data_IF_547321930281
#
_entry.id   IF_547321930281
#
_cell.length_a   1.000
_cell.length_b   1.000
_cell.length_c   1.000
_cell.angle_alpha   90.00
_cell.angle_beta   90.00
_cell.angle_gamma   90.00
#
_symmetry.space_group_name_H-M   'P 1'
#
loop_
_entity.id
_entity.type
_entity.pdbx_description
1 polymer ?
#
# COMPACT_ATOMS: atom_id res chain seq x y z
N UNK A 1 0.45 11.13 4.51
CA UNK A 1 1.25 11.37 3.57
C UNK A 1 1.72 12.36 2.66
N UNK A 2 2.36 11.74 2.18
CA UNK A 2 3.19 13.24 1.28
C UNK A 2 3.13 12.66 -0.32
N UNK A 3 2.36 13.38 -1.23
CA UNK A 3 1.80 12.99 -2.74
C UNK A 3 3.40 13.67 -3.23
N UNK A 4 3.74 13.26 -3.83
CA UNK A 4 4.73 13.70 -5.05
C UNK A 4 6.09 12.68 -5.35
N UNK A 5 6.75 12.75 -6.47
CA UNK A 5 7.63 11.66 -6.58
C UNK A 5 8.83 12.23 -6.15
N UNK A 6 9.41 13.53 -6.13
CA UNK A 6 10.67 14.08 -5.16
C UNK A 6 10.47 14.78 -4.41
N UNK A 7 11.16 14.59 -2.98
CA UNK A 7 11.55 15.94 -2.22
C UNK A 7 12.96 16.44 -2.24
N UNK A 8 13.34 17.42 -1.81
CA UNK A 8 14.22 18.09 -1.58
C UNK A 8 14.48 17.58 0.02
N UNK A 9 15.59 17.67 0.26
CA UNK A 9 16.29 17.48 1.97
C UNK A 9 15.71 18.17 2.56
N UNK A 10 15.95 19.30 2.65
CA UNK A 10 15.05 20.21 3.11
C UNK A 10 13.53 20.05 3.58
N UNK A 11 12.71 19.45 2.33
CA UNK A 11 11.27 19.04 3.07
C UNK A 11 11.65 17.66 3.53
N UNK A 12 12.37 16.96 3.34
CA UNK A 12 12.60 15.58 4.82
C UNK A 12 13.03 16.30 5.45
N UNK A 13 14.01 17.43 5.84
CA UNK A 13 14.61 17.66 7.33
C UNK A 13 13.22 17.81 8.10
N UNK A 14 12.31 18.83 6.99
CA UNK A 14 10.89 19.31 7.70
C UNK A 14 10.59 18.21 8.52
N UNK A 15 10.21 17.25 7.44
CA UNK A 15 9.58 15.78 7.75
C UNK A 15 10.25 14.97 9.17
N UNK A 16 11.23 15.09 9.38
CA UNK A 16 12.24 14.62 9.97
C UNK A 16 12.09 15.32 11.29
N UNK A 17 12.10 16.17 11.55
CA UNK A 17 11.64 17.11 13.00
C UNK A 17 10.15 17.09 13.36
N UNK A 18 9.31 17.06 12.38
CA UNK A 18 8.06 16.63 12.90
C UNK A 18 7.87 14.93 13.22
N UNK A 19 8.78 13.79 12.49
CA UNK A 19 8.60 12.47 13.56
C UNK A 19 9.26 12.84 14.71
N UNK A 20 10.47 13.01 14.95
CA UNK A 20 10.85 13.24 16.13
C UNK A 20 10.13 14.08 16.95
N UNK A 21 9.23 15.00 17.04
CA UNK A 21 8.29 15.16 17.68
C UNK A 21 6.79 14.74 18.40
N UNK A 22 6.58 13.69 16.91
CA UNK A 22 5.60 13.09 17.46
C UNK A 22 5.83 11.53 18.20
N UNK A 23 7.20 11.22 17.50
CA UNK A 23 7.44 9.79 18.64
C UNK A 23 8.26 10.00 20.41
N UNK A 24 7.98 11.02 20.41
CA UNK A 24 8.03 11.05 22.00
C UNK A 24 7.12 10.86 22.64
N UNK A 25 5.57 10.52 21.92
CA UNK A 25 4.68 10.10 22.06
C UNK A 25 4.52 8.70 22.37
N UNK A 26 5.76 7.72 21.81
CA UNK A 26 5.68 6.57 22.05
C UNK A 26 5.06 5.98 20.95
N UNK A 27 4.59 6.53 20.17
CA UNK A 27 3.41 5.95 18.25
C UNK A 27 4.43 5.43 17.55
N UNK A 28 3.61 3.83 17.34
CA UNK A 28 4.18 3.44 16.43
C UNK A 28 4.20 4.28 14.49
N UNK A 29 4.81 4.80 13.80
CA UNK A 29 4.64 5.99 12.79
C UNK A 29 4.70 5.48 11.46
N UNK A 30 3.91 5.39 10.67
CA UNK A 30 3.96 5.07 9.17
C UNK A 30 3.39 6.45 8.47
N UNK A 31 4.98 6.69 7.01
CA UNK A 31 4.72 7.29 6.57
C UNK A 31 4.31 6.75 4.96
N UNK A 32 3.23 7.45 4.43
CA UNK A 32 3.20 7.08 2.85
C UNK A 32 3.96 8.26 2.06
N UNK A 33 4.76 8.25 1.51
CA UNK A 33 5.84 8.88 1.15
C UNK A 33 6.27 8.63 -1.08
N UNK A 34 6.53 9.55 -1.30
CA UNK A 34 6.86 8.98 -2.78
C UNK A 34 8.17 8.23 -2.64
N UNK A 35 9.14 8.02 -3.96
CA UNK A 35 10.44 7.66 -3.71
C UNK A 35 11.38 8.89 -2.97
N UNK A 36 12.12 7.97 -1.89
CA UNK A 36 13.41 8.56 -1.44
C UNK A 36 14.50 7.96 -2.24
N UNK A 37 15.76 9.23 -2.24
CA UNK A 37 16.94 8.98 -2.09
C UNK A 37 17.02 8.14 -0.81
N UNK A 38 18.36 6.92 -0.59
CA UNK A 38 19.44 6.29 0.15
C UNK A 38 19.55 7.75 1.08
N UNK A 39 19.91 8.91 0.98
CA UNK A 39 20.36 9.64 2.27
C UNK A 39 19.46 10.07 3.02
N UNK A 40 17.90 10.66 2.07
CA UNK A 40 16.43 11.02 2.40
C UNK A 40 15.69 9.77 3.78
N UNK A 41 15.70 8.96 2.69
CA UNK A 41 15.76 7.97 3.48
C UNK A 41 16.52 7.52 5.28
N UNK A 42 17.61 7.62 5.21
CA UNK A 42 18.58 7.50 6.38
C UNK A 42 17.99 8.90 7.37
N UNK A 43 17.96 9.89 6.73
CA UNK A 43 17.44 11.17 7.83
C UNK A 43 15.99 10.33 8.60
N UNK A 44 15.12 10.38 7.89
CA UNK A 44 14.07 9.99 8.30
C UNK A 44 13.86 8.45 9.25
N UNK A 45 15.02 7.57 9.19
CA UNK A 45 15.03 6.62 9.82
C UNK A 45 15.63 7.02 10.94
N UNK A 46 16.92 7.67 11.28
CA UNK A 46 17.07 8.48 12.06
C UNK A 46 16.60 9.64 13.00
N UNK A 47 15.74 10.03 12.50
CA UNK A 47 14.35 10.65 13.10
C UNK A 47 13.15 9.61 13.95
N UNK A 48 13.77 8.02 13.54
CA UNK A 48 13.20 7.31 14.44
C UNK A 48 11.88 7.04 13.76
N UNK A 49 11.25 7.12 12.55
CA UNK A 49 10.41 6.51 11.65
C UNK A 49 10.04 4.90 11.35
N UNK A 50 9.15 4.42 11.71
CA UNK A 50 9.21 2.72 12.06
C UNK A 50 8.93 2.34 10.23
N UNK A 51 7.91 3.13 9.81
CA UNK A 51 7.48 2.09 8.43
C UNK A 51 7.52 3.13 7.51
N UNK A 52 7.17 3.02 6.36
CA UNK A 52 6.84 3.21 4.85
C UNK A 52 6.02 2.48 4.41
N UNK A 53 5.23 3.09 4.38
CA UNK A 53 4.23 2.67 3.24
C UNK A 53 4.64 2.76 1.38
N UNK A 54 5.11 1.87 0.53
CA UNK A 54 4.87 1.88 -0.28
C UNK A 54 4.48 1.28 -1.22
N UNK A 55 3.11 0.98 -1.40
CA UNK A 55 2.61 -0.13 -2.27
C UNK A 55 2.86 -0.22 -3.86
N UNK A 56 2.43 -1.15 -4.31
CA UNK A 56 3.11 -1.87 -5.53
C UNK A 56 1.97 -1.38 -6.53
N UNK A 57 0.61 -1.22 -5.38
CA UNK A 57 -0.23 -1.47 -6.52
C UNK A 57 -0.92 -2.14 -7.47
N UNK A 58 -0.04 -2.85 -8.50
CA UNK A 58 -0.61 -3.79 -9.15
C UNK A 58 0.79 -4.83 -9.76
N UNK A 59 0.30 -5.44 -10.68
CA UNK A 59 1.09 -6.33 -10.99
C UNK A 59 2.36 -6.03 -12.01
N UNK A 60 3.33 -6.02 -12.02
CA UNK A 60 4.51 -5.96 -13.22
C UNK A 60 4.46 -5.87 -14.72
N UNK A 61 3.49 -6.84 -15.34
CA UNK A 61 2.87 -6.82 -16.73
C UNK A 61 1.97 -5.59 -16.53
N UNK A 62 0.72 -5.39 -16.13
CA UNK A 62 -0.09 -4.25 -15.97
C UNK A 62 0.03 -2.47 -15.38
N UNK A 63 1.52 -2.48 -14.60
CA UNK A 63 1.85 -1.46 -14.00
C UNK A 63 1.89 0.14 -15.15
N UNK A 64 2.46 -0.55 -16.15
CA UNK A 64 2.46 0.64 -17.31
C UNK A 64 0.91 1.58 -17.60
N UNK A 65 -0.20 0.38 -17.43
CA UNK A 65 -1.48 0.93 -17.59
C UNK A 65 -2.11 2.06 -16.49
N UNK A 66 -1.19 1.77 -15.60
CA UNK A 66 -1.88 3.05 -13.98
C UNK A 66 -0.73 3.74 -13.85
N UNK A 67 0.56 3.61 -14.06
CA UNK A 67 1.44 4.90 -14.13
C UNK A 67 2.42 4.71 -15.21
N UNK A 68 2.79 6.07 -15.61
CA UNK A 68 3.72 6.50 -16.66
C UNK A 68 4.52 7.89 -16.13
N UNK A 69 4.48 7.38 -14.96
CA UNK A 69 5.71 8.30 -14.16
C UNK A 69 6.69 7.97 -13.76
N UNK A 70 6.56 6.28 -13.11
CA UNK A 70 7.71 5.44 -12.86
C UNK A 70 7.55 4.08 -13.25
N UNK A 71 8.54 3.50 -13.09
CA UNK A 71 8.21 1.79 -13.32
C UNK A 71 8.33 0.72 -12.46
N UNK A 72 7.95 -0.21 -12.32
CA UNK A 72 7.44 -1.24 -11.51
C UNK A 72 8.92 -1.53 -10.64
N UNK A 73 9.75 -1.96 -11.72
CA UNK A 73 11.16 -2.10 -11.46
C UNK A 73 11.69 -1.25 -10.15
N UNK A 74 11.52 0.35 -10.52
CA UNK A 74 11.81 1.56 -9.56
C UNK A 74 11.48 1.20 -7.99
N UNK A 75 10.15 0.87 -8.41
CA UNK A 75 9.30 0.73 -7.21
C UNK A 75 9.96 -0.59 -6.10
N UNK A 76 9.94 -1.38 -6.85
CA UNK A 76 10.47 -2.93 -6.33
C UNK A 76 11.91 -2.22 -5.69
N UNK A 77 12.97 -1.63 -6.28
CA UNK A 77 14.27 -1.23 -6.01
C UNK A 77 13.83 -0.17 -4.96
N UNK A 78 13.01 1.05 -4.86
CA UNK A 78 13.13 1.46 -3.53
C UNK A 78 12.42 0.92 -2.02
N UNK A 79 11.54 -0.15 -2.58
CA UNK A 79 11.42 -0.70 -1.29
C UNK A 79 12.22 -1.82 -0.65
N UNK A 80 13.32 -2.74 -1.51
CA UNK A 80 14.34 -2.97 -1.30
C UNK A 80 15.30 -2.28 -0.59
N UNK A 81 15.69 -1.12 -1.23
CA UNK A 81 16.55 0.13 -0.64
C UNK A 81 15.94 0.53 0.79
N UNK A 82 14.85 0.49 1.18
CA UNK A 82 14.14 0.77 2.59
C UNK A 82 14.47 -0.02 3.42
N UNK A 83 14.32 -0.98 3.12
CA UNK A 83 14.51 -2.63 3.88
C UNK A 83 15.71 -2.76 4.41
N UNK A 84 16.45 -2.28 3.37
CA UNK A 84 17.83 -2.63 4.09
C UNK A 84 18.63 -1.42 4.81
N UNK A 85 17.78 -0.33 4.55
CA UNK A 85 17.89 0.51 5.89
C UNK A 85 17.51 0.43 7.09
N UNK A 86 16.30 -0.73 7.15
CA UNK A 86 15.64 -1.33 8.49
C UNK A 86 14.01 -0.84 8.45
N UNK A 87 13.84 -0.49 7.68
CA UNK A 87 12.45 0.38 8.00
C UNK A 87 11.56 -0.78 7.60
N UNK A 88 10.33 -0.75 8.41
CA UNK A 88 9.44 -2.13 8.18
C UNK A 88 8.81 -1.58 6.81
N UNK A 89 8.20 -2.47 6.08
CA UNK A 89 7.58 -1.65 4.90
C UNK A 89 5.66 -2.44 4.98
N UNK A 90 5.24 -1.02 4.40
CA UNK A 90 3.50 -1.23 4.14
C UNK A 90 3.34 -1.31 3.06
N UNK A 91 3.17 -2.43 1.69
CA UNK A 91 3.01 -2.76 0.50
C UNK A 91 2.16 -3.56 0.39
N UNK A 92 1.19 -2.89 -0.71
CA UNK A 92 0.11 -3.99 -1.22
C UNK A 92 -0.39 -3.26 -2.82
N UNK A 93 -1.79 -3.54 -2.89
CA UNK A 93 -2.27 -3.61 -4.23
C UNK A 93 -3.81 -2.46 -4.13
N UNK A 94 -3.76 -2.69 -5.50
CA UNK A 94 -5.36 -1.78 -5.58
C UNK A 94 -6.13 -2.63 -6.54
N UNK A 95 -7.24 -3.32 -6.80
CA UNK A 95 -7.80 -4.23 -6.83
C UNK A 95 -9.14 -3.70 -7.60
N UNK A 96 -9.09 -3.59 -8.69
CA UNK A 96 -10.49 -3.28 -9.83
C UNK A 96 -9.96 -2.22 -11.00
N UNK A 97 -9.08 -2.16 -10.80
CA UNK A 97 -8.58 -0.90 -11.67
C UNK A 97 -8.65 -1.22 -13.11
N UNK A 98 -8.48 -2.81 -13.29
CA UNK A 98 -9.08 -3.57 -14.83
C UNK A 98 -7.64 -4.53 -15.12
N UNK A 99 -7.30 -4.61 -14.20
CA UNK A 99 -5.98 -5.79 -14.10
C UNK A 99 -6.97 -7.22 -14.33
N UNK A 100 -6.11 -8.35 -14.54
CA UNK A 100 -6.90 -9.63 -14.86
C UNK A 100 -6.53 -10.27 -13.36
N UNK A 101 -6.88 -11.45 -12.84
CA UNK A 101 -6.86 -12.55 -12.04
C UNK A 101 -5.45 -12.87 -12.12
N UNK A 102 -4.74 -13.15 -13.12
CA UNK A 102 -3.34 -13.09 -13.46
C UNK A 102 -2.36 -12.31 -12.61
N UNK A 103 -2.73 -11.03 -12.84
CA UNK A 103 -2.10 -9.89 -12.57
C UNK A 103 -2.34 -9.88 -10.88
N UNK A 104 -3.41 -10.15 -10.21
CA UNK A 104 -3.13 -10.31 -8.91
C UNK A 104 -2.44 -11.16 -7.91
N UNK A 105 -2.67 -12.29 -8.53
CA UNK A 105 -1.76 -13.03 -8.37
C UNK A 105 -0.65 -12.67 -8.14
N UNK A 106 0.03 -12.61 -9.75
CA UNK A 106 1.78 -12.01 -10.00
C UNK A 106 1.77 -10.96 -8.91
N UNK A 107 1.13 -10.12 -8.50
CA UNK A 107 1.29 -8.83 -7.64
C UNK A 107 1.36 -9.34 -6.26
N UNK A 108 0.74 -10.60 -5.45
CA UNK A 108 1.18 -11.12 -4.77
C UNK A 108 2.21 -12.09 -4.62
N UNK A 109 2.69 -12.65 -5.40
CA UNK A 109 3.95 -13.33 -5.64
C UNK A 109 4.98 -12.33 -5.24
N UNK A 110 4.77 -11.19 -6.44
CA UNK A 110 5.95 -10.19 -5.72
C UNK A 110 6.11 -9.88 -4.27
N UNK A 111 4.99 -9.46 -3.88
CA UNK A 111 4.77 -9.20 -2.33
C UNK A 111 5.01 -10.25 -1.01
N UNK A 112 5.00 -11.35 -1.44
CA UNK A 112 5.28 -12.78 -1.03
C UNK A 112 7.24 -12.69 -0.94
N UNK A 113 7.57 -12.24 -1.87
CA UNK A 113 9.18 -12.33 -2.44
C UNK A 113 9.64 -10.74 -1.35
N UNK A 114 8.97 -9.95 -1.41
CA UNK A 114 9.67 -8.67 -1.12
C UNK A 114 9.02 -9.29 0.73
N UNK A 115 8.37 -9.70 1.32
CA UNK A 115 7.81 -10.08 2.52
C UNK A 115 7.83 -8.76 3.81
N UNK A 116 6.67 -7.76 3.06
CA UNK A 116 6.19 -6.55 3.95
C UNK A 116 5.70 -7.05 4.97
N UNK A 117 5.91 -6.36 6.31
CA UNK A 117 5.18 -6.08 7.55
C UNK A 117 3.89 -6.07 7.41
N UNK A 118 3.31 -4.79 6.92
CA UNK A 118 1.76 -5.00 6.65
C UNK A 118 1.63 -4.91 4.63
N UNK A 119 0.32 -5.64 4.70
CA UNK A 119 0.21 -5.60 3.38
C UNK A 119 -1.10 -5.22 3.11
N UNK A 120 -1.22 -3.50 2.82
CA UNK A 120 -2.96 -3.64 2.38
C UNK A 120 -3.26 -3.53 1.05
N UNK A 121 -4.73 -4.30 0.94
CA UNK A 121 -5.94 -4.43 -0.07
C UNK A 121 -6.33 -3.21 0.22
N UNK A 122 -6.53 -2.61 -1.66
CA UNK A 122 -7.76 -1.88 -1.23
C UNK A 122 -8.37 -2.70 -2.25
N UNK A 123 -9.85 -2.25 -2.59
CA UNK A 123 -10.50 -2.00 -3.33
C UNK A 123 -11.49 -0.83 -4.64
N UNK A 124 -10.90 -0.63 -5.69
CA UNK A 124 -11.53 0.56 -6.00
C UNK A 124 -12.68 0.89 -6.23
N UNK A 125 -12.69 2.44 -5.65
CA UNK A 125 -14.13 3.27 -5.61
C UNK A 125 -13.97 4.14 -6.99
N UNK A 126 -14.46 3.94 -7.87
CA UNK A 126 -14.42 4.92 -9.13
C UNK A 126 -14.94 6.42 -8.38
N UNK A 127 -13.91 7.31 -8.10
CA UNK A 127 -14.60 8.67 -8.68
C UNK A 127 -15.01 9.32 -9.79
N UNK A 128 -15.79 10.27 -9.81
CA UNK A 128 -16.02 10.64 -11.36
C UNK A 128 -14.87 11.83 -11.27
N UNK A 129 -14.79 12.25 -12.45
CA UNK A 129 -14.14 13.29 -12.81
C UNK A 129 -12.34 12.79 -12.92
N UNK A 130 -11.62 11.79 -12.19
CA UNK A 130 -10.75 11.08 -12.07
C UNK A 130 -10.22 9.63 -13.40
N UNK A 131 -9.23 9.67 -13.63
CA UNK A 131 -9.32 8.98 -14.77
C UNK A 131 -9.66 7.07 -14.64
N UNK A 132 -9.56 6.69 -13.23
CA UNK A 132 -10.47 5.67 -13.28
C UNK A 132 -12.38 5.71 -12.78
N UNK A 133 -12.74 7.05 -13.29
CA UNK A 133 -14.02 7.72 -12.85
C UNK A 133 -14.72 6.79 -13.30
N UNK A 134 -14.77 6.58 -14.62
CA UNK A 134 -15.71 5.70 -15.69
C UNK A 134 -15.52 4.27 -15.47
N UNK A 135 -14.69 3.68 -14.57
CA UNK A 135 -13.97 2.16 -14.59
C UNK A 135 -15.25 1.33 -14.11
N UNK A 136 -15.67 0.20 -15.59
CA UNK A 136 -16.33 -1.04 -14.74
C UNK A 136 -15.96 -1.89 -13.80
N UNK A 137 -16.53 -1.26 -12.66
CA UNK A 137 -16.16 -2.38 -11.45
C UNK A 137 -17.01 -3.67 -10.98
N UNK A 138 -18.15 -4.02 -11.95
CA UNK A 138 -19.11 -5.12 -11.56
C UNK A 138 -18.82 -6.13 -11.45
N UNK A 139 -17.37 -6.72 -11.77
CA UNK A 139 -16.58 -7.95 -10.97
C UNK A 139 -16.48 -7.93 -9.55
N UNK A 140 -16.09 -6.46 -9.29
CA UNK A 140 -15.77 -6.17 -7.90
C UNK A 140 -16.99 -6.66 -7.02
N UNK A 141 -17.41 -8.03 -6.75
CA UNK A 141 -18.32 -8.49 -6.22
C UNK A 141 -17.79 -8.94 -4.59
N UNK A 142 -18.87 -8.55 -3.38
CA UNK A 142 -18.26 -9.21 -2.37
C UNK A 142 -17.37 -10.48 -1.97
N UNK A 143 -17.64 -11.55 -2.93
CA UNK A 143 -17.73 -12.72 -2.79
C UNK A 143 -15.89 -12.63 -3.60
N UNK A 144 -15.63 -12.03 -4.66
CA UNK A 144 -14.09 -11.39 -5.78
C UNK A 144 -13.58 -11.51 -4.15
N UNK A 145 -14.10 -9.91 -3.92
CA UNK A 145 -12.99 -9.37 -2.81
C UNK A 145 -12.37 -9.84 -1.65
N UNK A 146 -13.48 -10.96 -1.04
CA UNK A 146 -12.90 -12.01 0.11
C UNK A 146 -11.96 -13.01 -0.57
N UNK A 147 -12.05 -13.55 -1.53
CA UNK A 147 -11.36 -14.59 -2.34
C UNK A 147 -9.63 -13.54 -2.45
N UNK A 148 -9.60 -12.40 -3.30
CA UNK A 148 -8.50 -11.74 -2.97
C UNK A 148 -8.04 -11.88 -1.77
N UNK A 149 -8.64 -11.14 -0.97
CA UNK A 149 -8.08 -11.30 0.65
C UNK A 149 -7.72 -12.87 1.57
N UNK A 150 -8.44 -13.69 0.98
CA UNK A 150 -8.31 -15.03 1.37
C UNK A 150 -6.60 -15.60 0.84
N UNK A 151 -6.77 -15.34 -0.50
CA UNK A 151 -5.37 -15.33 -1.27
C UNK A 151 -4.02 -15.07 -1.00
N UNK A 152 -4.35 -13.72 -0.76
CA UNK A 152 -3.37 -12.64 0.30
C UNK A 152 -2.88 -13.63 1.33
N UNK A 153 -3.68 -14.02 2.18
CA UNK A 153 -3.28 -14.33 3.44
C UNK A 153 -2.71 -15.88 3.33
N UNK A 154 -2.95 -16.88 2.29
CA UNK A 154 -2.77 -17.62 2.03
C UNK A 154 -1.04 -17.90 1.62
N UNK A 155 -0.78 -16.68 0.10
CA UNK A 155 0.18 -16.67 -0.16
C UNK A 155 1.45 -15.49 0.26
N UNK A 156 1.01 -14.89 1.46
CA UNK A 156 2.00 -13.50 2.52
C UNK A 156 1.52 -14.21 3.64
N UNK A 157 1.36 -15.00 4.52
CA UNK A 157 0.84 -15.24 5.79
C UNK A 157 1.70 -14.92 6.61
N UNK A 158 2.90 -14.16 6.56
CA UNK A 158 3.57 -13.42 7.54
C UNK A 158 3.05 -11.89 7.85
N UNK A 159 2.62 -11.86 6.77
CA UNK A 159 2.25 -10.22 6.55
C UNK A 159 0.66 -9.41 7.37
N UNK A 160 0.99 -8.99 8.33
CA UNK A 160 -0.46 -8.13 8.40
C UNK A 160 -1.48 -7.66 7.50
N UNK A 161 -2.15 -8.53 7.18
CA UNK A 161 -3.02 -8.60 6.20
C UNK A 161 -4.10 -7.40 6.57
N UNK A 162 -4.50 -6.43 5.70
CA UNK A 162 -5.17 -5.14 5.88
C UNK A 162 -6.38 -4.87 4.64
N UNK A 163 -7.59 -4.87 5.23
CA UNK A 163 -8.47 -4.46 4.13
C UNK A 163 -8.59 -3.01 4.56
N UNK A 164 -8.05 -1.94 3.51
CA UNK A 164 -8.23 -0.56 3.20
C UNK A 164 -9.24 -0.17 2.89
N UNK A 165 -9.19 0.73 1.44
CA UNK A 165 -10.27 1.44 0.91
C UNK A 165 -11.10 0.24 0.36
N UNK A 166 -12.74 1.24 0.39
CA UNK A 166 -13.95 -0.12 -0.42
C UNK A 166 -14.36 -0.81 0.40
N UNK A 167 -13.90 -1.31 1.53
CA UNK A 167 -14.24 -2.15 2.76
C UNK A 167 -15.65 -1.98 2.92
N UNK A 168 -16.14 -0.30 3.39
CA UNK A 168 -17.17 0.05 3.59
C UNK A 168 -18.65 -0.48 2.59
N UNK A 169 -18.30 -0.48 1.07
CA UNK A 169 -19.07 -0.40 -0.22
C UNK A 169 -19.22 -2.23 0.08
N UNK A 170 -17.98 -2.71 -0.20
CA UNK A 170 -17.83 -4.26 -0.67
C UNK A 170 -18.13 -5.61 0.24
N UNK A 171 -18.06 -4.82 1.54
CA UNK A 171 -18.34 -5.27 2.65
C UNK A 171 -19.83 -4.85 3.32
N UNK A 172 -20.02 -4.05 3.11
CA UNK A 172 -21.00 -3.49 4.06
C UNK A 172 -22.15 -5.03 4.37
N UNK A 173 -22.50 -4.82 5.91
CA UNK A 173 -23.05 -6.14 6.58
C UNK A 173 -22.44 -7.22 6.79
N UNK A 174 -21.49 -7.16 6.52
CA UNK A 174 -20.21 -8.93 6.00
C UNK A 174 -19.25 -8.47 7.12
N UNK A 175 -19.02 -7.43 7.55
CA UNK A 175 -17.62 -6.99 8.45
C UNK A 175 -17.21 -8.24 9.27
N UNK A 176 -18.00 -8.88 9.89
CA UNK A 176 -17.52 -10.16 10.67
C UNK A 176 -16.77 -10.79 9.93
N UNK A 177 -16.92 -11.34 8.80
CA UNK A 177 -16.72 -12.03 7.73
C UNK A 177 -14.94 -11.76 7.09
N UNK A 178 -15.23 -10.46 7.34
CA UNK A 178 -13.69 -9.98 7.15
C UNK A 178 -12.64 -10.06 7.56
N UNK A 179 -12.94 -9.88 9.25
CA UNK A 179 -12.21 -10.45 10.37
C UNK A 179 -12.13 -11.37 10.43
N UNK A 180 -12.59 -12.66 9.77
CA UNK A 180 -11.70 -13.86 9.98
C UNK A 180 -10.85 -14.07 9.14
N UNK A 181 -10.08 -12.92 7.95
CA UNK A 181 -9.11 -13.06 7.05
C UNK A 181 -8.16 -12.28 7.28
N UNK A 182 -8.79 -11.29 7.62
CA UNK A 182 -7.06 -9.75 7.80
C UNK A 182 -7.41 -9.68 9.31
N UNK A 183 -5.56 -9.19 9.68
CA UNK A 183 -5.14 -8.95 10.62
C UNK A 183 -6.01 -7.49 11.25
N UNK A 184 -6.11 -6.49 10.49
CA UNK A 184 -6.74 -5.45 10.80
C UNK A 184 -7.57 -4.46 9.31
N UNK A 185 -8.12 -3.27 9.82
CA UNK A 185 -9.00 -2.64 8.57
C UNK A 185 -8.77 -0.91 9.27
N UNK A 186 -9.16 -0.99 7.83
CA UNK A 186 -8.90 0.96 8.45
C UNK A 186 -10.37 1.25 8.67
N UNK A 187 -10.20 2.22 10.00
CA UNK A 187 -11.70 2.67 10.46
C UNK A 187 -12.06 3.86 10.09
N UNK A 188 -11.61 4.69 9.13
CA UNK A 188 -12.17 6.05 8.99
C UNK A 188 -11.34 6.82 7.93
N UNK A 189 -11.92 7.43 7.30
CA UNK A 189 -11.16 8.35 6.23
C UNK A 189 -11.59 8.28 4.47
N UNK A 190 -12.48 7.26 4.74
CA UNK A 190 -12.22 6.87 3.14
C UNK A 190 -14.26 6.91 2.47
N UNK A 191 -14.82 7.98 2.59
CA UNK A 191 -16.33 8.24 3.22
C UNK A 191 -16.22 9.52 2.47
#
# INVERSE_FOLDING_TARGET
GLSGMKFTDEEIEELAERIRAMKKTGTHLCCSIGFLTEKQARMLYDACLDRINHNLNSSRAYYSHICSTHTFDQRVENIHMLQKIGFEICSGGIIGMGESKEDVVDMLMELREIQPEALPINFLLPIKGTPLGDKDISGLTTEYCMKVLCLARLMVPQSDIRCAAGREVYFKGEEKKLLSVVDSIFASGYL
#
